data_IF_416801815827
#
_entry.id   IF_416801815827
#
_cell.length_a   1.000
_cell.length_b   1.000
_cell.length_c   1.000
_cell.angle_alpha   90.00
_cell.angle_beta   90.00
_cell.angle_gamma   90.00
#
_symmetry.space_group_name_H-M   'P 1'
#
loop_
_entity.id
_entity.type
_entity.pdbx_description
1 polymer ?
#
# COMPACT_ATOMS: atom_id res chain seq x y z
N UNK A 1 5.26 -2.01 6.03
CA UNK A 1 3.73 -1.53 5.69
C UNK A 1 3.15 -0.95 7.37
N UNK A 2 2.46 -0.28 7.92
CA UNK A 2 1.79 -0.13 8.89
C UNK A 2 0.80 -0.74 9.06
N UNK A 3 -0.11 -1.37 10.06
CA UNK A 3 -1.43 -1.62 10.18
C UNK A 3 -2.51 -1.20 10.44
N UNK A 4 -1.99 0.17 11.05
CA UNK A 4 -3.06 1.56 10.23
C UNK A 4 -2.97 1.81 9.34
N UNK A 5 -1.86 1.57 8.02
CA UNK A 5 -1.90 1.84 6.65
C UNK A 5 -3.03 1.20 6.29
N UNK A 6 -3.17 0.02 6.23
CA UNK A 6 -3.59 -1.46 6.05
C UNK A 6 -5.31 -0.98 6.17
N UNK A 7 -5.66 -1.04 7.86
CA UNK A 7 -7.05 -0.52 8.29
C UNK A 7 -7.17 1.09 7.35
N UNK A 8 -6.35 1.96 7.00
CA UNK A 8 -7.66 3.01 6.57
C UNK A 8 -7.67 2.84 5.25
N UNK A 9 -7.10 2.03 4.32
CA UNK A 9 -7.03 1.66 2.81
C UNK A 9 -7.91 0.54 2.74
N UNK A 10 -7.80 0.00 3.61
CA UNK A 10 -9.57 -1.09 3.68
C UNK A 10 -10.67 -0.64 3.95
N UNK A 11 -10.88 0.52 4.51
CA UNK A 11 -12.52 1.34 4.87
C UNK A 11 -12.24 2.20 3.79
N UNK A 12 -11.35 2.65 3.39
CA UNK A 12 -11.35 3.71 1.77
C UNK A 12 -10.77 2.95 1.02
N UNK A 13 -11.28 2.44 0.12
CA UNK A 13 -10.27 1.73 -1.25
C UNK A 13 -10.97 2.90 -2.19
N UNK A 14 -10.48 4.24 -2.01
CA UNK A 14 -10.08 5.38 -3.31
C UNK A 14 -10.89 6.45 -2.38
N UNK A 15 -10.54 7.77 -2.93
CA UNK A 15 -10.37 8.93 -2.51
C UNK A 15 -8.88 9.95 -2.82
N UNK A 16 -8.80 11.26 -2.30
CA UNK A 16 -8.03 12.23 -2.52
C UNK A 16 -6.74 11.88 -1.96
N UNK A 17 -5.59 11.96 -3.03
CA UNK A 17 -4.11 11.73 -1.71
C UNK A 17 -3.83 12.99 -0.52
N UNK A 18 -4.21 13.88 -1.02
CA UNK A 18 -4.37 15.29 0.45
C UNK A 18 -4.95 14.47 1.64
N UNK A 19 -6.16 13.52 1.22
CA UNK A 19 -7.03 13.22 3.09
C UNK A 19 -5.92 11.56 3.09
N UNK A 20 -5.36 10.91 1.98
CA UNK A 20 -4.66 10.27 2.62
C UNK A 20 -3.19 10.61 3.04
N UNK A 21 -2.57 11.61 2.72
CA UNK A 21 -1.53 12.31 3.39
C UNK A 21 -1.43 13.06 4.46
N UNK A 22 -2.58 13.20 5.07
CA UNK A 22 -2.58 13.79 6.62
C UNK A 22 -3.05 12.69 7.68
N UNK A 23 -3.01 11.68 6.91
CA UNK A 23 -3.26 9.97 8.14
C UNK A 23 -2.15 9.22 7.99
N UNK A 24 -1.31 9.15 6.54
CA UNK A 24 -0.93 8.26 6.41
C UNK A 24 0.71 8.77 5.68
N UNK A 25 1.65 8.72 6.41
CA UNK A 25 2.83 9.39 5.69
C UNK A 25 3.29 9.04 4.47
N UNK A 26 3.82 10.13 3.83
CA UNK A 26 4.19 10.03 2.47
C UNK A 26 5.40 8.18 1.73
N UNK A 27 6.23 8.26 2.64
CA UNK A 27 6.99 7.32 2.34
C UNK A 27 6.36 5.94 2.76
N UNK A 28 4.70 5.46 3.59
CA UNK A 28 4.18 4.74 3.07
C UNK A 28 3.27 4.35 2.20
N UNK A 29 3.07 5.65 1.72
CA UNK A 29 2.07 5.87 0.46
C UNK A 29 2.65 5.59 -0.69
N UNK A 30 4.12 5.84 -0.48
CA UNK A 30 5.23 5.34 -1.42
C UNK A 30 5.37 3.64 -1.74
N UNK A 31 5.39 3.12 -0.32
CA UNK A 31 5.51 2.18 0.02
C UNK A 31 4.48 1.12 -0.90
N UNK A 32 3.32 1.45 -0.52
CA UNK A 32 2.36 0.47 -1.11
C UNK A 32 1.97 1.07 -2.73
N UNK A 33 2.64 2.13 -3.19
CA UNK A 33 2.53 2.31 -4.70
C UNK A 33 3.80 0.88 -5.55
N UNK A 34 4.47 1.35 -4.92
CA UNK A 34 5.42 0.31 -5.30
C UNK A 34 5.47 -1.30 -5.05
N UNK A 35 4.39 -1.52 -4.02
CA UNK A 35 4.25 -2.62 -3.80
C UNK A 35 2.63 -3.21 -4.73
N UNK A 36 2.41 -2.17 -5.65
CA UNK A 36 1.08 -1.94 -6.80
C UNK A 36 0.03 -2.02 -6.31
N UNK A 37 -0.22 -1.79 -4.33
CA UNK A 37 -1.43 -2.20 -3.35
C UNK A 37 -2.24 -0.69 -3.69
N UNK A 38 -2.02 0.30 -4.21
CA UNK A 38 -2.70 1.48 -5.20
C UNK A 38 -2.11 2.41 -5.72
N UNK A 39 -2.87 2.93 -6.70
CA UNK A 39 -2.69 3.73 -7.92
C UNK A 39 -3.11 5.21 -7.77
N UNK A 40 -2.06 5.75 -8.40
CA UNK A 40 -2.59 7.43 -8.08
C UNK A 40 -3.61 7.80 -9.93
N UNK A 41 -4.50 8.25 -9.46
CA UNK A 41 -5.06 8.95 -10.54
C UNK A 41 -5.41 10.01 -10.70
N UNK A 42 -5.86 10.89 -11.47
CA UNK A 42 -6.19 12.33 -11.41
C UNK A 42 -7.64 12.58 -12.10
N UNK A 43 -9.00 13.28 -11.35
CA UNK A 43 -9.91 13.46 -11.15
C UNK A 43 -10.23 14.88 -11.85
N UNK A 44 -11.24 15.27 -12.55
CA UNK A 44 -11.71 16.84 -12.62
C UNK A 44 -12.46 16.66 -11.53
N UNK A 45 -12.36 17.96 -10.43
CA UNK A 45 -13.09 18.36 -9.78
C UNK A 45 -14.37 18.35 -10.42
N UNK A 46 -15.84 17.84 -9.49
CA UNK A 46 -16.90 18.40 -10.06
C UNK A 46 -16.98 19.98 -10.24
N UNK A 47 -16.58 20.35 -9.10
CA UNK A 47 -17.05 21.46 -8.69
C UNK A 47 -15.69 22.82 -9.16
N UNK A 48 -15.08 22.52 -9.79
CA UNK A 48 -14.06 23.40 -10.49
C UNK A 48 -13.01 22.93 -11.44
N UNK A 49 -12.39 23.46 -12.60
CA UNK A 49 -11.42 23.20 -13.37
C UNK A 49 -10.18 22.81 -13.04
N UNK A 50 -10.05 22.57 -11.75
CA UNK A 50 -8.93 22.02 -11.31
C UNK A 50 -9.01 20.29 -11.14
N UNK A 51 -8.09 19.72 -11.45
CA UNK A 51 -7.62 18.30 -11.26
C UNK A 51 -6.78 18.19 -10.27
N UNK A 52 -7.28 17.24 -9.46
CA UNK A 52 -6.81 16.55 -8.31
C UNK A 52 -7.05 15.29 -7.95
N UNK A 53 -6.00 15.28 -7.54
CA UNK A 53 -4.72 14.20 -7.09
C UNK A 53 -5.84 13.32 -6.43
N UNK A 54 -6.31 11.56 -7.46
CA UNK A 54 -7.13 10.72 -6.20
C UNK A 54 -6.45 9.83 -6.21
N UNK A 55 -6.71 8.55 -5.34
CA UNK A 55 -5.94 7.59 -5.28
C UNK A 55 -6.92 6.08 -5.17
N UNK A 56 -6.63 4.78 -6.01
CA UNK A 56 -7.83 3.58 -5.78
C UNK A 56 -6.96 2.45 -5.14
N UNK A 57 -7.57 1.42 -4.30
CA UNK A 57 -6.76 0.71 -4.35
C UNK A 57 -6.92 -0.20 -5.35
N UNK A 58 -5.74 -0.96 -5.44
CA UNK A 58 -6.13 -2.51 -6.66
C UNK A 58 -6.66 -3.56 -6.40
N UNK A 59 -6.84 -4.57 -7.47
CA UNK A 59 -6.90 -5.65 -6.80
C UNK A 59 -5.89 -6.96 -5.88
N UNK A 60 -5.09 -6.03 -6.25
CA UNK A 60 -3.55 -6.73 -5.80
C UNK A 60 -3.56 -6.28 -4.17
N UNK A 61 -4.45 -5.45 -3.51
CA UNK A 61 -4.56 -4.99 -2.18
C UNK A 61 -5.35 -6.28 -1.73
N UNK A 62 -6.50 -6.45 -2.70
CA UNK A 62 -7.45 -7.24 -2.22
C UNK A 62 -6.62 -9.12 -1.83
N UNK A 63 -6.01 -9.32 -2.32
CA UNK A 63 -5.58 -10.38 -2.64
C UNK A 63 -4.21 -9.87 -1.39
N UNK A 64 -3.64 -9.33 -1.36
CA UNK A 64 -2.76 -9.08 -0.20
C UNK A 64 -3.64 -8.99 1.18
N UNK A 65 -4.68 -8.71 1.38
CA UNK A 65 -5.60 -8.80 2.28
C UNK A 65 -5.90 -10.07 2.37
N UNK A 66 -6.09 -10.96 1.29
CA UNK A 66 -6.47 -12.23 1.92
C UNK A 66 -5.62 -13.41 2.15
N UNK A 67 -3.99 -12.81 1.38
CA UNK A 67 -2.89 -13.40 2.24
C UNK A 67 -2.79 -13.19 3.29
N UNK A 68 -2.39 -11.94 3.82
CA UNK A 68 -2.27 -11.49 5.10
C UNK A 68 -3.23 -12.09 6.09
N UNK A 69 -4.61 -11.66 5.89
CA UNK A 69 -5.73 -12.36 6.82
C UNK A 69 -5.36 -13.89 6.94
N UNK A 70 -5.44 -14.58 5.90
CA UNK A 70 -5.13 -16.27 5.93
C UNK A 70 -3.46 -16.69 6.84
N UNK A 71 -2.78 -15.40 6.83
CA UNK A 71 -1.52 -15.73 7.24
C UNK A 71 -1.27 -15.42 8.86
N UNK A 72 -2.93 -14.90 9.29
CA UNK A 72 -3.02 -14.73 10.58
C UNK A 72 -4.32 -15.93 10.94
N UNK A 73 -4.68 -16.49 10.30
CA UNK A 73 -5.31 -18.11 10.77
C UNK A 73 -4.36 -18.97 10.18
N UNK A 74 -3.13 -19.17 9.70
CA UNK A 74 -2.28 -20.23 8.89
C UNK A 74 -0.83 -19.12 9.53
N UNK A 75 -0.23 -19.98 10.86
CA UNK A 75 0.93 -19.65 10.89
C UNK A 75 2.02 -18.87 10.54
N UNK A 76 2.27 -18.39 11.61
CA UNK A 76 3.47 -17.11 11.99
C UNK A 76 4.58 -17.65 11.12
N UNK A 77 5.14 -18.89 11.04
CA UNK A 77 6.01 -18.83 10.24
C UNK A 77 6.26 -19.04 8.43
N UNK A 78 4.83 -18.83 7.90
CA UNK A 78 4.57 -18.26 6.17
C UNK A 78 5.09 -17.12 6.70
N UNK A 79 4.72 -15.69 7.20
CA UNK A 79 5.03 -14.24 7.55
C UNK A 79 6.62 -14.15 7.78
N UNK A 80 7.38 -14.67 8.46
CA UNK A 80 9.00 -15.22 8.44
C UNK A 80 9.27 -15.38 6.68
N UNK A 81 8.91 -16.28 6.41
CA UNK A 81 9.29 -16.52 4.97
C UNK A 81 8.92 -15.09 3.93
N UNK A 82 7.66 -14.68 3.86
CA UNK A 82 7.88 -13.20 2.92
C UNK A 82 8.45 -12.50 3.20
N UNK A 83 8.39 -12.30 5.08
CA UNK A 83 9.51 -11.19 5.35
C UNK A 83 11.05 -11.31 4.80
N UNK A 84 11.26 -12.77 5.30
CA UNK A 84 12.60 -12.85 4.58
C UNK A 84 13.17 -12.44 3.03
N UNK A 85 12.35 -13.31 2.57
CA UNK A 85 11.93 -12.93 1.09
C UNK A 85 12.32 -11.73 0.48
N UNK A 86 11.34 -10.94 1.23
CA UNK A 86 11.29 -9.16 1.04
C UNK A 86 12.79 -8.60 1.09
N UNK A 87 13.08 -8.83 2.75
CA UNK A 87 14.25 -8.94 3.09
C UNK A 87 15.54 -9.01 2.54
N UNK A 88 15.58 -9.96 1.87
CA UNK A 88 16.78 -10.47 0.69
C UNK A 88 16.95 -10.10 -0.33
N UNK A 89 15.13 -9.55 -1.02
CA UNK A 89 15.27 -8.54 -2.10
C UNK A 89 16.11 -7.37 -1.93
N UNK A 90 15.80 -6.69 -0.79
CA UNK A 90 15.78 -5.46 -0.37
C UNK A 90 17.32 -5.67 0.04
N UNK A 91 17.91 -6.46 0.45
CA UNK A 91 19.32 -7.03 0.86
C UNK A 91 20.13 -7.29 -0.14
N UNK A 92 20.13 -7.58 -1.60
CA UNK A 92 21.09 -7.87 -2.40
C UNK A 92 21.12 -6.13 -3.13
N UNK A 93 20.68 -5.66 -2.51
CA UNK A 93 20.84 -4.09 -3.69
C UNK A 93 21.70 -2.95 -2.64
N UNK A 94 22.59 -3.41 -1.98
CA UNK A 94 23.76 -2.56 -1.05
C UNK A 94 24.72 -3.03 -0.50
N UNK A 95 25.19 -3.77 -1.61
CA UNK A 95 26.33 -4.03 -1.04
C UNK A 95 27.08 -4.49 -2.51
N UNK A 96 27.95 -3.36 -3.78
CA UNK A 96 29.20 -3.16 -4.16
C UNK A 96 29.42 -2.32 -5.22
N UNK A 97 29.63 -1.25 -4.54
CA UNK A 97 29.91 -0.09 -5.38
C UNK A 97 30.68 0.91 -4.39
#
# INVERSE_FOLDING_TARGET
MKERTIKYLMEHKSGYIKELEDVISSDEIKEAELLGLLERGQDLNVNSTERVNTYKTTPMFDEFLFLTGKSKKRNLSVFKKVNYFLNNIFLKKGVFG
#
